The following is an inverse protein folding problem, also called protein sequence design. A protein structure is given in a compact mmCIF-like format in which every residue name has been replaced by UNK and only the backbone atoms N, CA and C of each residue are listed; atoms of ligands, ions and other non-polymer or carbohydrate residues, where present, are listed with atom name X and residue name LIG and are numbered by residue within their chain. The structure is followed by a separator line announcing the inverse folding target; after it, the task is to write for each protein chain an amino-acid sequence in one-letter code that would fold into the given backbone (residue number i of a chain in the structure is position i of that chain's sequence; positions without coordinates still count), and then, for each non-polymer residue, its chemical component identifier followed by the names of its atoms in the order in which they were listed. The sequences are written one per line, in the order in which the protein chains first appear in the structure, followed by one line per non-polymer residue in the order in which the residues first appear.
data_IF_905912737424
#
_entry.id   IF_905912737424
#
_cell.length_a   1.000
_cell.length_b   1.000
_cell.length_c   1.000
_cell.angle_alpha   90.00
_cell.angle_beta   90.00
_cell.angle_gamma   90.00
#
_symmetry.space_group_name_H-M   'P 1'
#
loop_
_entity.id
_entity.type
_entity.pdbx_description
1 polymer ?
#
# COMPACT_ATOMS: atom_id res chain seq x y z
N UNK A 1 -20.53 2.49 -6.33
CA UNK A 1 -18.65 2.74 -5.75
C UNK A 1 -19.05 2.01 -7.45
N UNK A 2 -18.32 3.00 -8.41
CA UNK A 2 -18.26 2.54 -9.35
C UNK A 2 -16.97 2.63 -10.13
N UNK A 3 -16.39 1.85 -10.44
CA UNK A 3 -15.08 1.37 -11.50
C UNK A 3 -14.75 1.52 -12.66
N UNK A 4 -14.11 2.51 -13.12
CA UNK A 4 -13.78 2.63 -14.67
C UNK A 4 -12.50 2.42 -14.87
N UNK A 5 -12.21 1.38 -16.22
CA UNK A 5 -11.35 0.83 -16.43
C UNK A 5 -11.15 1.60 -18.22
N UNK A 6 -9.77 2.31 -18.02
CA UNK A 6 -9.45 2.47 -19.40
C UNK A 6 -7.96 2.42 -20.00
N UNK A 7 -8.29 2.13 -20.70
CA UNK A 7 -6.29 1.47 -21.91
C UNK A 7 -5.75 2.56 -22.23
N UNK A 8 -4.65 2.60 -21.34
CA UNK A 8 -3.79 3.49 -21.86
C UNK A 8 -2.71 3.11 -22.55
N UNK A 9 -1.70 3.53 -23.57
CA UNK A 9 -0.59 3.09 -24.25
C UNK A 9 -0.98 1.33 -24.75
N UNK A 10 0.05 0.99 -25.43
CA UNK A 10 -0.09 -0.35 -25.30
C UNK A 10 0.52 -1.06 -24.34
N UNK A 11 0.97 -0.92 -22.97
CA UNK A 11 1.36 -1.83 -21.83
C UNK A 11 0.40 -1.38 -20.81
N UNK A 12 -0.81 -0.36 -20.49
CA UNK A 12 -0.80 -0.14 -19.56
C UNK A 12 -2.56 -0.34 -19.25
N UNK A 13 -3.40 -0.45 -17.99
CA UNK A 13 -4.80 0.16 -17.79
C UNK A 13 -4.88 0.42 -16.48
N UNK A 14 -5.66 1.54 -16.51
CA UNK A 14 -5.76 2.72 -15.34
C UNK A 14 -7.34 2.33 -14.82
N UNK A 15 -7.12 1.97 -13.86
CA UNK A 15 -8.86 1.64 -12.71
C UNK A 15 -8.91 3.13 -11.82
N UNK A 16 -9.99 3.99 -12.32
CA UNK A 16 -10.55 5.09 -11.29
C UNK A 16 -11.79 4.66 -10.56
N UNK A 17 -11.74 4.32 -9.28
CA UNK A 17 -12.85 3.83 -7.95
C UNK A 17 -13.08 4.66 -7.29
N UNK A 18 -14.39 5.27 -7.22
CA UNK A 18 -15.03 6.04 -6.25
C UNK A 18 -16.50 5.20 -5.99
N UNK A 19 -16.96 6.99 -5.04
CA UNK A 19 -18.67 6.65 -4.85
C UNK A 19 -19.35 7.33 -6.47
N UNK A 20 -20.46 6.82 -6.99
CA UNK A 20 -20.89 7.53 -8.29
C UNK A 20 -21.02 8.72 -8.37
N UNK A 21 -21.60 9.43 -7.27
CA UNK A 21 -21.41 10.65 -7.53
C UNK A 21 -20.10 11.61 -7.46
N UNK A 22 -19.17 11.22 -7.02
CA UNK A 22 -17.91 11.66 -7.20
C UNK A 22 -17.45 11.63 -8.48
N UNK A 23 -17.27 10.34 -8.89
CA UNK A 23 -16.88 9.91 -10.37
C UNK A 23 -17.64 9.99 -11.33
N UNK A 24 -19.36 10.24 -11.03
CA UNK A 24 -19.87 11.37 -12.46
C UNK A 24 -19.22 12.93 -12.43
N UNK A 25 -19.41 13.18 -11.15
CA UNK A 25 -18.47 14.74 -11.50
C UNK A 25 -17.16 14.88 -12.24
N UNK A 26 -16.19 13.89 -11.64
CA UNK A 26 -15.14 13.57 -12.45
C UNK A 26 -14.97 13.29 -13.76
N UNK A 27 -15.78 12.48 -14.45
CA UNK A 27 -16.45 12.09 -15.76
C UNK A 27 -16.56 13.47 -16.25
N UNK A 28 -18.10 14.29 -15.70
CA UNK A 28 -18.40 15.45 -16.23
C UNK A 28 -17.34 16.76 -16.19
N UNK A 29 -16.29 16.32 -15.77
CA UNK A 29 -14.95 17.58 -15.79
C UNK A 29 -14.09 17.81 -16.97
N UNK A 30 -14.07 16.72 -17.72
CA UNK A 30 -13.76 16.39 -18.80
C UNK A 30 -14.12 15.84 -19.99
N UNK A 31 -14.79 15.57 -21.03
CA UNK A 31 -15.88 14.77 -21.95
C UNK A 31 -14.46 13.57 -22.49
N UNK A 32 -13.88 13.79 -22.82
CA UNK A 32 -12.83 13.44 -23.31
C UNK A 32 -11.91 12.08 -22.06
N UNK A 33 -12.35 11.94 -21.08
CA UNK A 33 -12.20 10.80 -20.14
C UNK A 33 -13.40 9.81 -20.05
N UNK A 34 -14.92 10.28 -20.37
CA UNK A 34 -15.87 9.38 -20.58
C UNK A 34 -15.34 8.44 -21.63
N UNK A 35 -14.59 8.97 -22.64
CA UNK A 35 -14.53 7.96 -24.22
C UNK A 35 -12.93 7.17 -23.67
N UNK A 36 -12.40 7.65 -22.83
CA UNK A 36 -10.67 6.68 -22.62
C UNK A 36 -11.67 5.60 -21.12
N UNK A 37 -12.44 5.86 -20.50
CA UNK A 37 -12.99 4.76 -19.68
C UNK A 37 -13.95 3.92 -19.98
N UNK A 38 -13.77 3.29 -21.09
CA UNK A 38 -15.07 2.01 -21.71
C UNK A 38 -15.66 1.76 -21.00
N UNK A 39 -15.06 1.13 -19.85
CA UNK A 39 -15.84 -0.02 -19.29
C UNK A 39 -15.64 0.32 -18.08
N UNK A 40 -16.92 -0.15 -17.27
CA UNK A 40 -17.58 0.20 -16.37
C UNK A 40 -18.30 -0.70 -15.46
N UNK A 41 -17.75 -0.80 -14.21
CA UNK A 41 -18.12 -2.00 -12.77
C UNK A 41 -18.39 -1.57 -11.61
N UNK A 42 -19.77 -1.25 -11.77
CA UNK A 42 -20.55 -1.11 -10.58
C UNK A 42 -21.16 -2.05 -8.90
N UNK A 43 -20.15 -1.38 -8.54
CA UNK A 43 -19.90 -2.08 -7.02
C UNK A 43 -21.38 -1.93 -6.14
N UNK A 44 -22.41 -3.22 -6.47
CA UNK A 44 -23.12 -2.90 -5.06
C UNK A 44 -22.86 -3.38 -3.74
N UNK A 45 -23.76 -2.15 -2.49
CA UNK A 45 -23.51 -2.58 -1.23
C UNK A 45 -23.48 -4.38 -1.00
N UNK A 46 -23.03 -4.65 -0.45
CA UNK A 46 -23.32 -6.07 0.13
C UNK A 46 -25.04 -6.24 0.71
N UNK A 47 -25.38 -7.32 0.52
CA UNK A 47 -26.50 -7.49 1.42
C UNK A 47 -26.42 -8.21 2.51
N UNK A 48 -27.43 -7.94 3.60
CA UNK A 48 -26.90 -8.88 4.85
C UNK A 48 -26.65 -9.98 4.75
N UNK A 49 -26.99 -10.97 3.94
CA UNK A 49 -26.44 -11.88 3.72
C UNK A 49 -25.17 -12.11 3.58
N UNK A 50 -24.99 -11.47 1.87
CA UNK A 50 -23.16 -11.51 1.36
C UNK A 50 -22.26 -11.02 2.53
N UNK A 51 -22.38 -10.25 3.66
CA UNK A 51 -22.14 -9.79 4.71
C UNK A 51 -21.74 -11.00 5.86
N UNK A 52 -22.78 -11.72 5.96
CA UNK A 52 -22.70 -12.87 6.45
C UNK A 52 -21.43 -14.01 5.82
N UNK A 53 -21.58 -13.82 4.36
CA UNK A 53 -20.51 -15.29 3.50
C UNK A 53 -19.22 -14.92 3.78
N UNK A 54 -18.86 -13.31 3.87
CA UNK A 54 -17.94 -12.54 3.88
C UNK A 54 -17.34 -12.68 4.92
N UNK A 55 -18.16 -12.79 6.41
CA UNK A 55 -17.74 -13.00 7.54
C UNK A 55 -17.63 -14.58 7.94
N UNK A 56 -18.09 -15.60 7.52
CA UNK A 56 -17.92 -16.63 7.33
C UNK A 56 -16.81 -17.26 6.93
N UNK A 57 -16.56 -16.75 5.36
CA UNK A 57 -14.69 -17.09 4.87
C UNK A 57 -13.79 -16.46 5.16
N UNK A 58 -13.90 -15.31 5.85
CA UNK A 58 -13.21 -14.38 7.14
C UNK A 58 -12.24 -14.97 7.87
N UNK A 59 -13.68 -16.24 8.83
CA UNK A 59 -13.47 -16.64 10.25
C UNK A 59 -12.80 -17.97 9.38
N UNK A 60 -13.61 -18.98 8.44
CA UNK A 60 -13.20 -19.90 7.53
C UNK A 60 -11.51 -20.03 7.53
N UNK A 61 -10.96 -19.00 7.47
CA UNK A 61 -9.52 -18.67 6.93
C UNK A 61 -8.31 -19.31 7.77
N UNK A 62 -8.75 -19.21 9.39
CA UNK A 62 -7.84 -19.61 10.48
C UNK A 62 -8.31 -21.48 11.33
N UNK A 63 -7.27 -21.84 10.72
CA UNK A 63 -7.50 -23.17 10.36
C UNK A 63 -7.18 -24.16 11.88
N UNK A 64 -6.78 -22.97 12.57
CA UNK A 64 -6.27 -23.38 14.58
C UNK A 64 -7.78 -23.03 15.31
N UNK A 65 -8.76 -22.63 14.47
CA UNK A 65 -10.42 -22.21 15.39
C UNK A 65 -11.12 -23.04 14.93
N UNK A 66 -11.91 -24.01 15.63
CA UNK A 66 -12.97 -24.93 15.27
C UNK A 66 -14.29 -23.60 15.02
N UNK A 67 -15.17 -23.56 13.96
CA UNK A 67 -15.88 -22.73 13.12
C UNK A 67 -17.11 -23.47 12.93
N UNK A 68 -17.43 -24.59 13.26
CA UNK A 68 -19.15 -25.50 13.56
C UNK A 68 -20.18 -24.32 13.46
N UNK A 69 -19.97 -23.17 14.71
CA UNK A 69 -21.43 -22.06 14.39
C UNK A 69 -21.28 -21.65 13.51
N UNK A 70 -20.13 -21.39 12.60
CA UNK A 70 -20.49 -20.41 11.67
C UNK A 70 -20.73 -21.41 10.41
N UNK A 71 -20.13 -22.38 10.44
CA UNK A 71 -20.42 -23.62 9.36
C UNK A 71 -21.86 -24.01 9.19
N UNK A 72 -22.62 -24.32 10.37
CA UNK A 72 -23.91 -24.65 10.78
C UNK A 72 -24.69 -23.54 11.87
N UNK A 73 -25.04 -22.54 11.09
CA UNK A 73 -25.40 -21.95 13.01
C UNK A 73 -26.99 -22.12 12.71
N UNK A 74 -27.71 -22.33 13.79
CA UNK A 74 -28.71 -22.30 14.09
C UNK A 74 -29.91 -21.28 13.70
N UNK A 75 -31.08 -21.82 13.20
CA UNK A 75 -31.62 -21.11 11.87
C UNK A 75 -31.88 -19.82 13.00
N UNK A 76 -32.10 -19.29 14.41
CA UNK A 76 -32.71 -18.33 15.10
C UNK A 76 -31.18 -17.57 15.66
N UNK A 77 -30.32 -18.08 15.11
CA UNK A 77 -28.87 -16.83 15.67
C UNK A 77 -28.69 -16.80 14.28
N UNK A 78 -28.65 -17.83 13.08
CA UNK A 78 -28.30 -16.89 11.34
C UNK A 78 -29.58 -15.68 11.32
N UNK A 79 -30.96 -15.81 11.89
CA UNK A 79 -31.74 -14.30 11.23
C UNK A 79 -31.36 -13.49 11.85
N UNK A 80 -30.80 -13.79 13.60
CA UNK A 80 -30.40 -13.04 14.57
C UNK A 80 -29.10 -12.21 13.50
N UNK A 81 -27.97 -12.69 13.31
CA UNK A 81 -26.94 -12.10 12.64
C UNK A 81 -27.07 -11.25 11.11
N UNK A 82 -28.26 -11.73 10.61
CA UNK A 82 -29.03 -11.35 9.18
C UNK A 82 -29.38 -9.77 9.76
N UNK A 83 -30.03 -10.07 10.97
CA UNK A 83 -31.18 -8.45 11.34
C UNK A 83 -29.79 -7.78 11.89
N UNK A 84 -28.64 -8.24 12.28
CA UNK A 84 -28.03 -7.23 12.91
C UNK A 84 -26.72 -6.34 11.87
N UNK A 85 -26.60 -7.35 10.56
CA UNK A 85 -26.35 -6.69 9.65
C UNK A 85 -27.08 -5.89 8.69
N UNK A 86 -28.18 -5.93 9.08
CA UNK A 86 -29.20 -5.01 8.18
C UNK A 86 -29.23 -3.86 9.09
N UNK A 87 -29.54 -3.79 10.39
CA UNK A 87 -29.54 -2.61 11.23
C UNK A 87 -27.99 -2.20 11.21
N UNK A 88 -26.86 -2.72 11.13
CA UNK A 88 -25.59 -1.92 10.31
C UNK A 88 -25.74 -1.13 9.57
N UNK A 89 -26.18 -1.56 8.20
CA UNK A 89 -26.48 -1.09 6.90
C UNK A 89 -26.98 0.32 7.02
N UNK A 90 -27.68 -0.10 7.91
CA UNK A 90 -28.52 1.35 8.17
C UNK A 90 -27.75 2.48 8.91
N UNK A 91 -26.79 2.65 9.67
CA UNK A 91 -25.83 3.57 10.47
C UNK A 91 -25.30 4.46 9.87
N UNK A 92 -24.87 5.46 10.21
CA UNK A 92 -23.81 6.72 9.13
C UNK A 92 -22.73 5.73 9.46
N UNK A 93 -21.77 5.88 8.43
CA UNK A 93 -20.43 5.19 8.70
C UNK A 93 -20.10 3.81 8.50
N UNK A 94 -21.52 2.84 8.22
CA UNK A 94 -21.02 2.03 7.85
C UNK A 94 -19.73 1.23 6.52
N UNK A 95 -18.85 1.18 6.50
CA UNK A 95 -17.85 1.31 5.74
C UNK A 95 -17.95 -0.32 5.13
N UNK A 96 -19.20 -1.53 5.37
CA UNK A 96 -19.50 -2.68 4.30
C UNK A 96 -18.33 -3.93 4.87
N UNK A 97 -17.63 -4.12 3.62
CA UNK A 97 -16.95 -5.56 3.46
C UNK A 97 -15.49 -4.81 4.82
N UNK A 98 -15.15 -3.89 4.75
CA UNK A 98 -14.11 -3.49 5.82
C UNK A 98 -14.34 -3.72 7.35
N UNK A 99 -15.54 -3.21 7.48
CA UNK A 99 -16.13 -3.42 8.94
C UNK A 99 -16.71 -5.31 9.34
N UNK A 100 -17.02 -5.54 8.02
CA UNK A 100 -17.38 -7.35 8.19
C UNK A 100 -15.56 -7.88 8.46
N UNK A 101 -14.51 -7.02 7.53
CA UNK A 101 -13.30 -7.42 8.23
C UNK A 101 -12.82 -7.34 9.53
N UNK A 102 -13.12 -6.03 10.06
CA UNK A 102 -13.06 -6.07 11.26
C UNK A 102 -13.69 -6.62 12.17
N UNK A 103 -15.06 -6.78 12.07
CA UNK A 103 -15.67 -7.55 12.70
C UNK A 103 -15.10 -9.28 13.23
N UNK A 104 -14.75 -9.35 11.83
CA UNK A 104 -13.68 -11.18 12.09
C UNK A 104 -12.52 -10.90 12.68
N UNK A 105 -11.91 -9.99 12.46
CA UNK A 105 -10.48 -9.98 13.32
C UNK A 105 -11.04 -9.87 14.60
N UNK A 106 -11.68 -9.15 15.01
CA UNK A 106 -11.98 -9.21 16.13
C UNK A 106 -12.54 -10.05 17.29
N UNK A 107 -13.24 -11.06 16.74
CA UNK A 107 -13.69 -12.34 16.73
C UNK A 107 -12.42 -13.24 17.42
N UNK A 108 -11.19 -13.20 16.02
CA UNK A 108 -10.49 -14.19 15.75
C UNK A 108 -9.55 -13.48 17.24
N UNK A 109 -8.93 -12.54 16.96
CA UNK A 109 -8.51 -12.03 18.50
C UNK A 109 -9.12 -12.53 19.83
N UNK A 110 -10.45 -11.95 19.86
CA UNK A 110 -10.97 -12.88 20.89
C UNK A 110 -10.92 -14.01 21.13
N UNK A 111 -10.49 -14.91 20.60
CA UNK A 111 -11.19 -16.47 20.64
C UNK A 111 -9.56 -16.77 20.71
N UNK A 112 -8.27 -16.12 20.24
CA UNK A 112 -7.09 -16.11 20.23
C UNK A 112 -6.61 -15.76 22.07
N UNK A 113 -7.44 -14.63 22.67
CA UNK A 113 -7.12 -14.03 23.81
C UNK A 113 -7.41 -15.24 25.07
N UNK A 114 -8.65 -15.90 24.94
CA UNK A 114 -9.13 -16.68 25.48
C UNK A 114 -8.17 -18.20 26.27
N UNK A 115 -8.04 -18.18 27.39
CA UNK A 115 -7.11 -19.50 27.72
C UNK A 115 -7.69 -20.54 26.89
N UNK A 116 -6.60 -21.72 26.30
CA UNK A 116 -7.15 -23.09 26.30
C UNK A 116 -7.78 -23.49 27.93
N UNK A 117 -8.63 -24.58 28.02
CA UNK A 117 -8.86 -25.30 28.83
C UNK A 117 -7.81 -26.77 28.86
N UNK A 118 -7.78 -27.31 30.12
CA UNK A 118 -7.07 -28.50 30.02
C UNK A 118 -7.90 -29.37 29.30
N UNK A 119 -6.86 -29.84 27.92
CA UNK A 119 -7.44 -30.81 27.10
C UNK A 119 -7.72 -30.17 25.76
N UNK A 120 -8.31 -29.36 25.41
CA UNK A 120 -8.87 -28.74 23.97
C UNK A 120 -7.35 -28.18 23.54
N UNK A 121 -7.57 -29.06 22.01
CA UNK A 121 -6.88 -28.77 21.31
C UNK A 121 -6.87 -28.30 20.08
N UNK A 122 -8.18 -27.54 20.49
CA UNK A 122 -8.46 -26.39 19.01
C UNK A 122 -9.18 -25.51 19.85
N UNK A 123 -9.11 -24.00 19.67
CA UNK A 123 -10.02 -23.23 20.03
C UNK A 123 -11.24 -23.23 19.45
N UNK A 124 -12.23 -22.92 19.92
CA UNK A 124 -14.07 -22.89 19.34
C UNK A 124 -14.37 -21.21 19.73
N UNK A 125 -15.29 -21.06 17.78
CA UNK A 125 -16.24 -20.01 18.29
C UNK A 125 -17.40 -20.38 18.37
N UNK A 126 -17.95 -19.64 19.82
CA UNK A 126 -18.85 -19.52 19.87
C UNK A 126 -20.07 -18.48 19.49
N UNK A 127 -21.57 -18.72 19.47
CA UNK A 127 -22.60 -18.06 19.31
C UNK A 127 -22.41 -16.83 20.43
N UNK A 128 -22.38 -17.21 21.56
CA UNK A 128 -22.02 -16.03 22.64
C UNK A 128 -21.19 -14.57 21.95
N UNK A 129 -19.87 -15.18 21.44
CA UNK A 129 -18.77 -14.44 21.52
C UNK A 129 -19.29 -13.55 19.86
N UNK A 130 -19.77 -14.13 18.53
CA UNK A 130 -20.00 -13.72 17.46
C UNK A 130 -21.15 -12.68 17.99
N UNK A 131 -21.98 -13.05 18.54
CA UNK A 131 -23.08 -12.25 19.01
C UNK A 131 -22.55 -10.69 20.41
N UNK A 132 -21.44 -10.96 20.73
CA UNK A 132 -21.26 -9.79 21.88
C UNK A 132 -20.15 -9.18 21.17
N UNK A 133 -19.54 -9.55 20.01
CA UNK A 133 -19.14 -8.72 19.10
C UNK A 133 -19.60 -8.04 18.44
N UNK A 134 -20.66 -8.59 17.40
CA UNK A 134 -21.59 -7.68 16.54
C UNK A 134 -22.53 -6.69 17.70
N UNK A 135 -22.84 -7.01 18.76
CA UNK A 135 -23.74 -6.08 19.56
C UNK A 135 -22.74 -4.95 20.07
N UNK A 136 -21.57 -5.17 20.68
CA UNK A 136 -20.88 -4.37 20.96
C UNK A 136 -20.36 -3.01 19.58
N UNK A 137 -20.20 -3.98 17.94
CA UNK A 137 -19.60 -3.14 17.35
C UNK A 137 -21.15 -2.43 16.97
N UNK A 138 -22.37 -2.71 16.95
CA UNK A 138 -23.33 -2.11 16.50
C UNK A 138 -23.54 -0.39 17.85
N UNK A 139 -23.38 -0.72 19.23
CA UNK A 139 -23.61 -0.01 20.55
C UNK A 139 -22.72 0.97 20.09
N UNK A 140 -21.56 1.05 19.61
CA UNK A 140 -20.63 1.80 19.79
C UNK A 140 -20.58 2.94 18.77
N UNK A 141 -21.62 2.37 17.16
CA UNK A 141 -21.94 3.27 15.78
C UNK A 141 -23.01 4.19 16.37
N UNK A 142 -23.73 3.16 16.64
CA UNK A 142 -25.26 4.20 17.74
C UNK A 142 -24.41 5.76 18.60
N UNK A 143 -23.49 5.46 19.11
CA UNK A 143 -22.81 6.16 19.69
C UNK A 143 -22.50 7.29 19.11
N UNK A 144 -22.03 6.92 18.61
CA UNK A 144 -21.30 7.70 17.14
C UNK A 144 -22.41 8.53 16.40
N UNK A 145 -23.50 8.19 16.17
CA UNK A 145 -24.59 8.57 15.28
C UNK A 145 -25.19 9.68 16.17
N UNK A 146 -25.25 9.47 17.29
CA UNK A 146 -26.00 10.15 18.28
C UNK A 146 -25.21 11.27 18.68
N UNK A 147 -23.89 11.06 18.71
CA UNK A 147 -23.03 12.62 18.85
C UNK A 147 -22.80 13.44 17.93
N UNK A 148 -23.14 12.43 16.71
CA UNK A 148 -22.81 13.78 15.68
C UNK A 148 -24.40 14.64 15.34
N UNK A 149 -25.27 14.61 15.90
CA UNK A 149 -26.57 15.72 15.84
C UNK A 149 -26.02 16.77 17.25
N UNK A 150 -25.72 18.46 16.11
CA UNK A 150 -25.67 19.64 17.33
C UNK A 150 -27.01 19.61 18.00
N UNK A 151 -27.44 19.51 18.89
CA UNK A 151 -28.74 20.09 19.57
C UNK A 151 -27.44 21.22 20.71
N UNK A 152 -27.82 22.81 20.09
CA UNK A 152 -27.36 24.02 21.13
C UNK A 152 -28.63 24.83 20.59
N UNK A 153 -29.20 25.20 21.87
CA UNK A 153 -29.75 26.47 21.87
C UNK A 153 -28.65 27.29 21.95
N UNK A 154 -29.00 28.08 21.03
CA UNK A 154 -28.08 29.53 20.71
C UNK A 154 -28.72 30.54 21.31
N UNK A 155 -27.94 31.31 22.62
CA UNK A 155 -28.00 32.39 23.10
C UNK A 155 -26.71 33.11 22.93
N UNK A 156 -27.25 34.52 22.42
CA UNK A 156 -25.97 35.16 21.78
C UNK A 156 -25.72 36.13 22.94
N UNK A 157 -24.36 35.59 24.00
CA UNK A 157 -24.16 36.69 24.67
C UNK A 157 -22.54 36.95 23.89
N UNK A 158 -22.64 38.56 23.41
CA UNK A 158 -21.36 39.22 22.68
C UNK A 158 -19.97 39.06 24.29
N UNK A 159 -18.91 38.96 23.56
CA UNK A 159 -18.21 39.06 24.77
C UNK A 159 -16.89 39.46 23.58
N UNK A 160 -15.95 40.50 24.17
CA UNK A 160 -14.76 41.41 23.22
C UNK A 160 -13.72 40.86 22.78
N UNK A 161 -13.20 40.68 21.46
CA UNK A 161 -11.67 40.05 21.03
C UNK A 161 -10.97 41.01 21.87
N UNK A 162 -10.28 40.57 22.10
CA UNK A 162 -8.33 40.56 23.06
C UNK A 162 -7.54 40.08 22.10
N UNK A 163 -6.82 41.31 21.10
CA UNK A 163 -5.82 40.67 20.18
C UNK A 163 -4.71 40.51 21.17
N UNK A 164 -4.07 38.87 20.92
CA UNK A 164 -3.12 38.22 21.13
C UNK A 164 -1.80 38.74 20.09
N UNK A 165 -0.37 38.82 20.41
CA UNK A 165 1.08 39.38 19.42
C UNK A 165 1.11 38.21 18.63
N UNK A 166 1.22 37.72 17.24
CA UNK A 166 1.51 37.12 16.68
C UNK A 166 2.88 35.86 17.33
N UNK A 167 2.71 34.82 17.18
CA UNK A 167 3.89 33.71 17.28
C UNK A 167 3.93 33.54 15.78
N UNK A 168 5.21 33.93 15.29
CA UNK A 168 6.13 33.62 14.10
C UNK A 168 6.35 32.53 14.56
N UNK A 169 6.75 31.32 13.74
CA UNK A 169 7.51 29.86 13.75
C UNK A 169 8.81 30.44 12.97
N UNK A 170 9.71 29.44 13.65
CA UNK A 170 11.22 29.43 13.31
C UNK A 170 11.53 29.34 12.06
N UNK A 171 11.87 30.06 11.01
CA UNK A 171 12.33 29.70 10.28
C UNK A 171 13.67 29.56 10.77
N UNK A 172 14.52 27.96 9.98
CA UNK A 172 16.08 27.91 10.23
C UNK A 172 16.48 28.43 9.24
N UNK A 173 17.54 29.18 9.62
CA UNK A 173 18.51 30.05 8.53
C UNK A 173 19.85 29.01 8.16
N UNK A 174 20.10 28.59 6.55
CA UNK A 174 21.34 28.52 6.33
C UNK A 174 21.97 29.59 5.55
N UNK A 175 22.89 29.87 5.87
CA UNK A 175 24.06 30.82 5.63
C UNK A 175 24.10 31.21 4.40
N UNK A 176 23.67 32.20 4.06
CA UNK A 176 24.64 33.26 2.76
C UNK A 176 26.04 33.01 2.44
N UNK A 177 26.28 32.94 1.34
CA UNK A 177 27.48 32.89 0.96
C UNK A 177 27.43 34.28 -0.05
N UNK A 178 27.72 36.02 -0.21
CA UNK A 178 26.99 36.96 -0.92
C UNK A 178 28.50 37.40 -1.49
N UNK A 179 28.52 37.21 -3.02
CA UNK A 179 29.22 38.19 -3.99
C UNK A 179 29.02 37.71 -4.97
N UNK A 180 29.30 38.53 -6.07
CA UNK A 180 28.78 39.66 -6.63
C UNK A 180 28.21 40.34 -8.04
N UNK A 181 27.28 41.30 -7.86
CA UNK A 181 26.45 41.99 -9.54
C UNK A 181 27.45 42.20 -10.09
N UNK A 182 27.45 41.79 -11.31
CA UNK A 182 27.60 42.83 -12.83
C UNK A 182 26.80 42.23 -14.01
N UNK A 183 26.11 42.75 -14.61
CA UNK A 183 25.12 43.08 -15.56
C UNK A 183 25.95 43.65 -16.93
N UNK A 184 25.54 43.40 -18.26
CA UNK A 184 24.13 42.43 -18.82
C UNK A 184 25.26 42.04 -20.57
N UNK A 185 24.29 40.70 -21.21
CA UNK A 185 24.00 40.61 -22.70
C UNK A 185 23.77 39.96 -22.77
N UNK A 186 22.53 40.15 -23.70
CA UNK A 186 21.48 38.85 -24.11
C UNK A 186 21.78 38.20 -25.15
N UNK A 187 21.18 37.07 -26.01
CA UNK A 187 21.71 36.28 -26.59
C UNK A 187 22.24 36.30 -28.50
N UNK A 188 22.47 34.98 -29.03
CA UNK A 188 21.35 34.82 -29.85
C UNK A 188 21.31 32.68 -29.92
N UNK A 189 20.02 32.12 -30.36
CA UNK A 189 19.82 31.02 -31.12
C UNK A 189 21.38 29.62 -31.23
N UNK A 190 21.23 28.79 -31.35
CA UNK A 190 20.09 28.17 -32.00
C UNK A 190 20.25 26.52 -31.76
N UNK A 191 18.88 26.18 -31.35
CA UNK A 191 18.09 24.80 -31.89
C UNK A 191 19.33 23.41 -32.06
N UNK A 192 18.86 22.82 -31.02
CA UNK A 192 18.50 21.36 -32.13
C UNK A 192 19.31 20.16 -31.46
N UNK A 193 18.61 19.04 -30.70
CA UNK A 193 19.03 17.60 -31.36
C UNK A 193 19.57 16.74 -30.35
N UNK A 194 18.91 15.70 -29.92
CA UNK A 194 19.34 14.58 -28.91
C UNK A 194 20.46 13.87 -29.26
N UNK A 195 21.97 13.58 -28.46
CA UNK A 195 22.91 12.94 -28.54
C UNK A 195 22.58 12.09 -27.48
N UNK A 196 22.36 10.63 -27.84
CA UNK A 196 22.75 9.51 -26.93
C UNK A 196 23.79 9.50 -26.13
N UNK A 197 24.00 9.44 -25.09
CA UNK A 197 25.51 9.41 -24.40
C UNK A 197 25.92 7.71 -24.28
N UNK A 198 26.85 7.76 -25.10
CA UNK A 198 27.18 6.05 -25.24
C UNK A 198 28.26 5.79 -23.99
N UNK A 199 28.51 4.96 -23.60
CA UNK A 199 29.60 4.47 -21.78
C UNK A 199 30.91 4.65 -21.82
N UNK A 200 31.32 5.75 -22.91
CA UNK A 200 33.00 6.29 -23.44
C UNK A 200 32.96 7.80 -22.13
N UNK A 201 31.43 8.59 -21.88
CA UNK A 201 31.28 9.81 -21.25
C UNK A 201 31.33 9.49 -20.01
N UNK A 202 31.64 8.52 -19.57
CA UNK A 202 31.18 8.33 -17.55
C UNK A 202 32.69 7.94 -16.84
N UNK A 203 33.94 8.14 -17.56
CA UNK A 203 35.51 8.16 -17.25
C UNK A 203 35.22 9.93 -17.34
N UNK A 204 34.78 11.09 -17.48
CA UNK A 204 34.50 11.99 -17.97
C UNK A 204 35.64 13.02 -17.09
N UNK A 205 35.88 14.57 -17.26
CA UNK A 205 36.82 15.16 -16.34
C UNK A 205 35.77 15.84 -15.21
N UNK A 206 36.97 15.99 -14.16
CA UNK A 206 36.14 16.08 -12.83
C UNK A 206 35.34 17.29 -13.38
N UNK A 207 34.37 17.49 -12.37
CA UNK A 207 33.38 18.77 -12.52
C UNK A 207 33.62 19.61 -12.03
N UNK A 208 33.91 21.10 -12.20
CA UNK A 208 34.68 22.16 -11.85
C UNK A 208 33.59 22.53 -10.15
N UNK A 209 34.28 22.88 -8.94
CA UNK A 209 33.59 22.62 -8.03
C UNK A 209 33.56 21.79 -6.80
N UNK A 210 33.71 20.67 -7.33
CA UNK A 210 33.97 19.73 -6.72
C UNK A 210 34.93 19.60 -5.71
N UNK A 211 34.99 19.21 -4.45
CA UNK A 211 36.05 19.15 -3.09
C UNK A 211 37.02 17.58 -3.42
N UNK A 212 38.11 17.30 -3.32
CA UNK A 212 39.25 16.35 -3.52
C UNK A 212 37.86 15.29 -3.05
N UNK A 213 37.73 15.72 -1.32
CA UNK A 213 37.40 14.76 -0.60
C UNK A 213 36.09 14.10 -1.41
N UNK A 214 35.03 14.90 -1.38
CA UNK A 214 33.57 14.63 -2.07
C UNK A 214 34.34 13.50 -3.42
N UNK A 215 34.89 14.30 -4.13
CA UNK A 215 35.21 13.22 -5.40
C UNK A 215 35.66 11.84 -5.37
N UNK A 216 36.62 11.65 -4.51
CA UNK A 216 37.48 10.56 -4.16
C UNK A 216 36.51 9.41 -3.16
N UNK A 217 35.12 10.33 -2.48
CA UNK A 217 34.15 9.50 -2.06
C UNK A 217 33.14 8.90 -3.06
N UNK A 218 32.65 9.79 -3.79
CA UNK A 218 31.79 9.54 -5.46
C UNK A 218 32.44 8.29 -5.84
N UNK A 219 33.91 8.58 -6.32
CA UNK A 219 34.14 7.20 -6.38
C UNK A 219 34.22 5.63 -6.19
N UNK A 220 34.77 5.85 -4.94
CA UNK A 220 34.53 4.93 -3.92
C UNK A 220 32.89 4.50 -3.90
N UNK A 221 32.09 4.73 -3.85
CA UNK A 221 30.65 5.05 -3.52
C UNK A 221 30.00 4.08 -5.03
N UNK A 222 30.46 4.31 -6.15
CA UNK A 222 30.41 4.05 -7.22
C UNK A 222 30.77 2.68 -7.49
N UNK A 223 32.11 2.51 -7.37
CA UNK A 223 33.35 1.39 -7.21
C UNK A 223 32.16 0.49 -5.95
N UNK A 224 31.70 0.74 -4.65
CA UNK A 224 31.12 -0.22 -4.34
C UNK A 224 29.54 -0.48 -4.98
N UNK A 225 28.69 0.37 -5.48
CA UNK A 225 27.82 0.05 -5.92
C UNK A 225 27.71 -0.99 -7.60
N UNK A 226 29.31 -0.37 -8.20
CA UNK A 226 29.30 -1.74 -9.46
C UNK A 226 29.46 -2.72 -8.47
N UNK A 227 30.54 -3.02 -7.55
CA UNK A 227 30.15 -4.08 -6.92
C UNK A 227 29.53 -4.92 -7.15
N UNK A 228 28.42 -4.18 -6.02
CA UNK A 228 27.14 -4.75 -5.51
C UNK A 228 26.62 -5.17 -6.72
N UNK A 229 26.44 -4.69 -7.59
CA UNK A 229 25.63 -5.14 -9.02
C UNK A 229 26.23 -6.26 -9.49
N UNK A 230 27.48 -6.20 -9.71
CA UNK A 230 27.86 -7.61 -10.01
C UNK A 230 28.05 -8.51 -9.40
N UNK A 231 27.70 -8.44 -8.08
CA UNK A 231 27.38 -9.89 -7.43
C UNK A 231 26.42 -10.44 -7.36
N UNK A 232 25.33 -9.42 -7.46
CA UNK A 232 23.88 -9.85 -7.16
C UNK A 232 23.16 -10.30 -9.09
N UNK A 233 24.49 -9.69 -9.82
CA UNK A 233 24.30 -10.54 -11.42
C UNK A 233 24.88 -11.91 -11.03
N UNK A 234 25.67 -12.10 -10.41
CA UNK A 234 26.46 -13.73 -10.43
C UNK A 234 25.86 -14.47 -9.60
N UNK A 235 24.75 -14.05 -8.32
CA UNK A 235 24.35 -15.11 -7.42
C UNK A 235 23.14 -15.24 -8.65
N UNK A 236 22.25 -14.20 -9.31
CA UNK A 236 21.25 -14.63 -10.46
C UNK A 236 21.52 -15.82 -11.50
N UNK A 237 22.54 -15.56 -12.20
CA UNK A 237 23.17 -16.41 -13.17
C UNK A 237 23.37 -17.90 -12.30
N UNK A 238 24.39 -17.87 -11.38
CA UNK A 238 24.34 -19.41 -9.75
C UNK A 238 23.34 -19.90 -9.91
N UNK A 239 22.45 -19.19 -9.59
CA UNK A 239 20.96 -20.02 -9.61
C UNK A 239 20.07 -20.25 -11.04
N UNK A 240 20.13 -20.09 -11.53
CA UNK A 240 19.81 -20.35 -13.10
C UNK A 240 20.66 -21.47 -13.68
N UNK A 241 21.74 -21.40 -13.52
CA UNK A 241 22.46 -22.10 -14.18
C UNK A 241 22.45 -23.65 -13.01
N UNK A 242 22.15 -24.07 -11.91
CA UNK A 242 21.93 -24.87 -10.87
C UNK A 242 20.40 -25.44 -11.62
N UNK A 243 19.75 -24.51 -11.54
CA UNK A 243 18.10 -25.10 -11.78
C UNK A 243 18.22 -25.91 -13.16
N UNK A 244 18.95 -25.13 -14.53
CA UNK A 244 19.05 -25.87 -15.78
C UNK A 244 19.92 -27.12 -15.44
N UNK A 245 20.99 -27.00 -14.78
CA UNK A 245 21.37 -28.71 -14.41
C UNK A 245 20.79 -29.46 -13.81
N UNK A 246 19.33 -29.11 -13.01
CA UNK A 246 18.61 -30.11 -12.34
C UNK A 246 17.46 -30.79 -13.18
N UNK A 247 17.00 -29.43 -13.79
CA UNK A 247 16.22 -30.28 -15.29
C UNK A 247 17.26 -31.09 -16.17
N UNK A 248 18.15 -30.95 -16.32
CA UNK A 248 18.90 -31.73 -17.17
C UNK A 248 19.72 -32.99 -16.37
N UNK A 249 18.16 -33.93 -16.26
CA UNK A 249 18.45 -34.87 -15.84
C UNK A 249 19.44 -36.52 -16.03
N UNK A 250 21.00 -35.40 -16.18
CA UNK A 250 21.57 -36.65 -16.74
C UNK A 250 22.83 -37.10 -15.69
N UNK A 251 23.17 -36.35 -14.69
CA UNK A 251 23.70 -36.59 -14.16
C UNK A 251 23.57 -36.07 -12.63
N UNK A 252 22.84 -36.92 -11.69
CA UNK A 252 22.45 -36.82 -10.57
C UNK A 252 23.69 -37.62 -9.42
N UNK A 253 24.09 -36.83 -8.59
CA UNK A 253 25.30 -37.62 -7.93
C UNK A 253 24.39 -37.82 -6.59
N UNK A 254 25.11 -38.60 -5.73
CA UNK A 254 25.03 -39.64 -4.51
C UNK A 254 23.91 -39.16 -3.86
N UNK A 255 23.18 -39.69 -3.12
CA UNK A 255 22.00 -39.11 -2.41
C UNK A 255 22.52 -38.42 -1.55
N UNK A 256 23.86 -38.17 -0.71
CA UNK A 256 23.89 -37.06 -0.05
C UNK A 256 24.38 -35.24 -0.63
N UNK A 257 25.03 -35.80 -2.28
CA UNK A 257 25.36 -34.83 -2.74
C UNK A 257 24.12 -33.84 -3.47
N UNK A 258 23.40 -34.55 -3.62
CA UNK A 258 22.31 -34.53 -4.09
C UNK A 258 20.90 -33.73 -2.95
N UNK A 259 21.19 -33.67 -1.27
CA UNK A 259 21.14 -33.24 -0.76
C UNK A 259 21.60 -31.54 -0.69
N UNK A 260 22.55 -31.48 -0.51
CA UNK A 260 23.36 -30.22 -0.56
C UNK A 260 23.20 -29.60 -1.32
N UNK A 261 23.09 -30.13 -2.83
CA UNK A 261 23.03 -29.36 -3.92
C UNK A 261 20.99 -28.46 -4.15
N UNK A 262 20.39 -29.77 -3.16
CA UNK A 262 18.81 -28.94 -3.06
C UNK A 262 19.04 -27.64 -2.02
N UNK A 263 19.88 -27.82 -1.21
CA UNK A 263 19.96 -27.07 0.63
C UNK A 263 20.46 -25.65 -0.39
N UNK A 264 21.88 -25.82 -1.04
CA UNK A 264 22.40 -24.74 -1.92
C UNK A 264 21.65 -23.79 -2.94
N UNK A 265 20.50 -24.79 -3.70
CA UNK A 265 19.42 -23.98 -4.83
C UNK A 265 18.54 -22.89 -3.80
N UNK A 266 18.33 -24.22 -3.00
CA UNK A 266 17.14 -23.18 -1.69
C UNK A 266 17.76 -21.58 -1.35
N UNK A 267 18.98 -21.77 -0.81
CA UNK A 267 19.38 -20.84 -0.63
C UNK A 267 19.80 -19.76 -1.23
N UNK A 268 20.63 -19.78 -2.89
CA UNK A 268 20.32 -19.03 -4.01
C UNK A 268 19.26 -18.35 -4.43
N UNK A 269 17.63 -19.23 -4.31
CA UNK A 269 16.48 -18.74 -4.35
C UNK A 269 15.91 -17.60 -3.74
N UNK A 270 16.42 -18.06 -2.42
CA UNK A 270 16.00 -16.87 -1.29
C UNK A 270 17.01 -15.66 -1.18
N UNK A 271 18.20 -15.36 -1.84
CA UNK A 271 18.73 -14.17 -2.49
C UNK A 271 18.51 -13.46 -3.25
N UNK A 272 17.80 -14.50 -4.24
CA UNK A 272 17.38 -14.04 -5.71
C UNK A 272 16.19 -13.18 -5.57
N UNK A 273 15.32 -13.61 -4.45
CA UNK A 273 13.71 -12.86 -3.97
C UNK A 273 14.70 -11.78 -3.22
N UNK A 274 14.74 -11.68 -2.43
CA UNK A 274 15.97 -10.24 -1.51
C UNK A 274 16.43 -9.77 -2.42
N UNK A 275 17.13 -9.52 -3.84
CA UNK A 275 17.74 -8.92 -4.80
C UNK A 275 16.66 -8.32 -5.37
N UNK A 276 15.31 -9.00 -5.70
CA UNK A 276 14.42 -8.61 -6.60
C UNK A 276 13.50 -7.53 -5.71
N UNK A 277 13.17 -7.90 -4.71
CA UNK A 277 12.56 -7.16 -3.62
C UNK A 277 13.47 -5.58 -3.14
N UNK A 278 14.42 -5.72 -2.66
CA UNK A 278 15.44 -4.49 -3.23
C UNK A 278 15.21 -3.36 -4.30
N UNK A 279 15.20 -4.01 -5.59
CA UNK A 279 15.44 -4.07 -6.76
C UNK A 279 13.84 -3.13 -7.25
N UNK A 280 12.74 -3.65 -6.90
CA UNK A 280 11.09 -3.30 -6.64
C UNK A 280 11.13 -1.84 -5.71
N UNK A 281 11.72 -2.27 -4.48
CA UNK A 281 11.92 -0.92 -3.82
C UNK A 281 12.11 0.32 -4.51
N UNK A 282 13.80 0.40 -4.86
CA UNK A 282 14.60 0.94 -5.31
C UNK A 282 13.85 2.20 -6.63
N UNK A 283 13.28 0.91 -7.75
CA UNK A 283 12.26 1.09 -8.64
C UNK A 283 11.22 2.18 -8.54
N UNK A 284 10.44 1.57 -7.19
CA UNK A 284 9.22 2.38 -6.67
C UNK A 284 9.73 3.88 -6.01
N UNK A 285 10.64 3.94 -5.39
CA UNK A 285 11.65 5.30 -4.96
C UNK A 285 11.95 6.20 -6.25
N UNK A 286 12.34 5.24 -7.28
CA UNK A 286 12.93 6.16 -8.32
C UNK A 286 11.45 7.05 -9.18
N UNK A 287 10.56 6.18 -8.96
CA UNK A 287 9.21 6.98 -10.13
C UNK A 287 8.37 8.03 -9.19
N UNK A 288 8.35 7.64 -7.61
CA UNK A 288 8.57 8.41 -6.61
C UNK A 288 8.97 9.72 -6.63
N UNK A 289 10.50 9.83 -7.02
CA UNK A 289 11.24 11.31 -7.77
C UNK A 289 10.94 11.60 -8.30
N UNK A 290 10.56 10.85 -9.87
CA UNK A 290 10.56 10.99 -11.38
C UNK A 290 8.78 12.40 -10.84
N UNK A 291 7.98 11.82 -10.38
CA UNK A 291 6.35 11.87 -10.15
C UNK A 291 6.52 13.53 -9.81
N UNK A 292 7.68 13.87 -9.06
CA UNK A 292 7.90 15.19 -8.67
C UNK A 292 6.95 15.83 -7.27
N UNK A 293 6.19 16.73 -7.23
CA UNK A 293 5.50 17.35 -6.05
C UNK A 293 4.67 17.06 -6.49
N UNK A 294 3.22 16.03 -5.47
CA UNK A 294 1.98 16.37 -5.43
C UNK A 294 1.47 17.42 -6.38
N UNK A 295 0.38 17.57 -7.36
CA UNK A 295 -0.23 19.18 -7.40
C UNK A 295 -0.58 20.16 -6.28
N UNK A 296 -1.04 19.11 -5.08
CA UNK A 296 -1.11 20.17 -3.41
C UNK A 296 -0.22 20.91 -3.30
N UNK A 297 1.02 20.51 -3.85
CA UNK A 297 2.37 21.29 -2.84
C UNK A 297 3.56 20.04 -2.04
N UNK A 298 3.30 18.94 -2.00
CA UNK A 298 3.74 17.83 -1.00
C UNK A 298 4.79 16.75 -1.53
N UNK A 299 5.45 16.41 -1.30
CA UNK A 299 6.61 15.60 -2.10
C UNK A 299 6.04 14.58 -1.40
N UNK A 300 6.36 13.50 -2.08
CA UNK A 300 5.59 11.93 -1.86
C UNK A 300 6.88 11.83 -0.92
N UNK A 301 5.72 10.76 0.61
CA UNK A 301 6.63 10.23 1.16
C UNK A 301 7.27 8.69 1.26
N UNK A 302 8.28 8.61 1.54
CA UNK A 302 8.33 6.88 1.58
C UNK A 302 8.51 6.23 1.86
#
# INVERSE_FOLDING_TARGET
MEVFIGKFLSEGFLILAGYDEDINRLMASNPGLTSRFSETVTFKKPTPSQCWLLLRDSLGQVRQVDHAVIRQPDGQFHAWILTSFKHLSTLPGWGNGRDVKTISDTIIRRVFSCPLDEGQTQMVITEGLVSAVLQSTIQKRQLRATATVPNLPTSPAAMPAMAGPPHTAPSFTAASWAKQQDNPSTPPDTDSDGANLTEADLNGPRDPGVSNEVWDQLQADRKQHDAQIKHDAEIINEEKALRKKLDNNSEMPDDDERCQYKEHVRSLVRQTVEIEERKKEEEAQRKLREMGVCPMGYRWIS
#
